data_IF_145559796879
#
_entry.id   IF_145559796879
#
_cell.length_a   1.000
_cell.length_b   1.000
_cell.length_c   1.000
_cell.angle_alpha   90.00
_cell.angle_beta   90.00
_cell.angle_gamma   90.00
#
_symmetry.space_group_name_H-M   'P 1'
#
loop_
_entity.id
_entity.type
_entity.pdbx_description
1 polymer ?
#
# COMPACT_ATOMS: atom_id res chain seq x y z
N UNK A 1 -3.04 6.12 8.31
CA UNK A 1 -2.07 5.60 7.62
C UNK A 1 -0.75 5.81 8.98
N UNK A 2 0.13 6.60 8.78
CA UNK A 2 1.32 7.40 9.16
C UNK A 2 1.62 6.29 10.37
N UNK A 3 0.64 6.22 11.73
CA UNK A 3 0.46 5.87 12.97
C UNK A 3 0.53 4.44 13.14
N UNK A 4 -0.34 3.78 11.95
CA UNK A 4 -0.12 2.15 11.55
C UNK A 4 1.02 1.99 11.46
N UNK A 5 1.67 2.44 10.34
CA UNK A 5 2.79 1.82 9.98
C UNK A 5 3.72 2.00 11.23
N UNK A 6 3.87 3.24 12.00
CA UNK A 6 4.39 3.19 13.40
C UNK A 6 4.43 1.98 13.81
N UNK A 7 3.19 1.58 14.58
CA UNK A 7 2.60 0.82 15.78
C UNK A 7 3.36 -0.73 14.78
N UNK A 8 3.40 -0.90 13.71
CA UNK A 8 3.18 -2.29 12.42
C UNK A 8 4.94 -2.00 12.86
N UNK A 9 6.31 -0.85 12.26
CA UNK A 9 7.27 -1.25 12.45
C UNK A 9 7.68 -1.30 14.06
N UNK A 10 7.18 -1.13 14.73
CA UNK A 10 7.67 -1.37 16.43
C UNK A 10 7.14 -2.40 16.85
N UNK A 11 6.31 -3.03 16.58
CA UNK A 11 5.80 -4.33 16.91
C UNK A 11 5.84 -5.51 16.25
N UNK A 12 6.54 -5.68 14.81
CA UNK A 12 6.70 -6.62 14.36
C UNK A 12 8.16 -6.68 13.56
N UNK A 13 8.12 -7.88 13.40
CA UNK A 13 9.31 -8.22 12.33
C UNK A 13 9.49 -7.98 11.20
N UNK A 14 10.71 -7.53 10.65
CA UNK A 14 10.75 -7.11 9.52
C UNK A 14 10.01 -8.09 8.31
N UNK A 15 9.85 -9.33 8.53
CA UNK A 15 9.34 -9.94 7.30
C UNK A 15 7.88 -10.17 7.60
N UNK A 16 7.21 -9.80 9.00
CA UNK A 16 5.66 -10.01 8.81
C UNK A 16 5.41 -8.45 8.97
N UNK A 17 5.84 -7.50 9.31
CA UNK A 17 5.49 -6.00 8.91
C UNK A 17 5.50 -5.78 7.24
N UNK A 18 5.64 -6.29 6.64
CA UNK A 18 5.46 -6.18 4.87
C UNK A 18 4.00 -6.78 4.57
N UNK A 19 3.50 -7.97 5.30
CA UNK A 19 2.32 -8.64 5.27
C UNK A 19 1.46 -8.05 5.60
N UNK A 20 1.30 -7.20 6.93
CA UNK A 20 0.44 -6.43 7.75
C UNK A 20 0.41 -5.41 6.73
N UNK A 21 1.27 -4.64 6.22
CA UNK A 21 1.25 -3.02 5.36
C UNK A 21 0.26 -3.72 4.14
N UNK A 22 0.36 -4.82 3.46
CA UNK A 22 -0.21 -5.64 2.21
C UNK A 22 -1.84 -5.91 2.89
N UNK A 23 -2.01 -6.10 4.27
CA UNK A 23 -2.94 -6.64 4.51
C UNK A 23 -4.10 -5.26 4.79
N UNK A 24 -3.47 -4.55 5.76
CA UNK A 24 -4.15 -3.19 6.01
C UNK A 24 -4.77 -2.74 5.08
N UNK A 25 -3.60 -2.56 3.45
CA UNK A 25 -3.76 -1.70 1.92
C UNK A 25 -4.89 -3.00 1.32
N UNK A 26 -5.01 -3.59 1.45
CA UNK A 26 -6.35 -4.76 0.77
C UNK A 26 -6.95 -4.06 1.60
N UNK A 27 -7.22 -4.18 2.93
CA UNK A 27 -8.66 -3.89 3.91
C UNK A 27 -9.50 -2.33 3.89
N UNK A 28 -8.47 -1.42 3.30
CA UNK A 28 -8.55 -0.25 3.02
C UNK A 28 -9.07 -0.32 1.25
N UNK A 29 -8.38 -0.71 0.58
CA UNK A 29 -9.31 -1.34 -0.77
C UNK A 29 -10.87 -1.97 -0.62
N UNK A 30 -10.91 -3.29 0.19
CA UNK A 30 -11.65 -3.53 0.41
C UNK A 30 -13.29 -2.56 0.98
N UNK A 31 -12.99 -2.14 2.05
CA UNK A 31 -13.88 -0.89 2.72
C UNK A 31 -14.13 0.08 1.60
N UNK A 32 -13.50 0.36 0.31
CA UNK A 32 -13.52 1.83 -0.14
C UNK A 32 -14.79 0.72 -1.59
N UNK A 33 -14.58 -0.28 -1.59
CA UNK A 33 -15.64 -1.11 -2.74
C UNK A 33 -16.70 -1.58 -2.18
N UNK A 34 -16.57 -1.50 -0.71
CA UNK A 34 -18.33 -1.65 0.24
C UNK A 34 -18.47 0.03 0.44
N UNK A 35 -18.15 0.92 0.69
CA UNK A 35 -18.13 2.10 0.08
C UNK A 35 -19.04 2.70 -0.77
N UNK A 36 -18.52 2.08 -1.84
CA UNK A 36 -19.45 2.82 -3.43
C UNK A 36 -20.12 1.83 -3.57
N UNK A 37 -20.16 0.76 -4.06
CA UNK A 37 -21.27 0.13 -3.99
C UNK A 37 -22.87 -0.20 -3.13
N UNK A 38 -22.17 -1.47 -2.26
CA UNK A 38 -23.34 -1.88 -1.36
C UNK A 38 -23.79 -0.32 -0.45
N UNK A 39 -23.42 0.34 -0.33
CA UNK A 39 -23.40 1.15 0.75
C UNK A 39 -24.65 1.96 0.03
N UNK A 40 -24.17 2.97 -1.33
CA UNK A 40 -25.17 3.60 -2.09
C UNK A 40 -26.12 3.00 -2.52
N UNK A 41 -26.10 1.38 -2.90
CA UNK A 41 -27.54 0.66 -2.89
C UNK A 41 -28.49 0.90 -1.37
N UNK A 42 -27.47 0.43 -0.26
CA UNK A 42 -28.63 0.71 0.69
C UNK A 42 -29.22 2.33 1.34
N UNK A 43 -28.21 3.48 0.85
CA UNK A 43 -28.95 4.45 0.58
C UNK A 43 -29.73 5.00 0.10
N UNK A 44 -29.67 4.62 -0.80
CA UNK A 44 -30.93 4.60 -1.76
C UNK A 44 -32.15 3.95 -1.67
N UNK A 45 -32.10 2.46 -0.92
CA UNK A 45 -33.40 1.79 -0.69
C UNK A 45 -33.89 2.45 1.09
N UNK A 46 -33.30 2.84 1.67
CA UNK A 46 -33.31 3.28 3.28
C UNK A 46 -32.80 4.67 3.32
N UNK A 47 -32.54 5.77 2.75
CA UNK A 47 -32.55 7.15 2.85
C UNK A 47 -31.01 7.36 3.69
N UNK A 48 -30.30 7.97 4.03
CA UNK A 48 -28.97 8.05 4.38
C UNK A 48 -28.84 7.98 6.57
N UNK A 49 -30.04 8.20 6.63
CA UNK A 49 -30.19 8.38 8.21
C UNK A 49 -29.26 6.78 9.15
N UNK A 50 -30.02 5.75 8.01
CA UNK A 50 -29.70 4.48 8.32
C UNK A 50 -28.60 3.83 8.67
N UNK A 51 -27.42 3.88 7.44
CA UNK A 51 -26.47 3.82 6.82
C UNK A 51 -25.04 4.45 7.69
N UNK A 52 -25.61 5.98 7.75
CA UNK A 52 -24.66 6.74 8.61
C UNK A 52 -24.38 6.35 10.39
N UNK A 53 -25.87 5.34 10.89
CA UNK A 53 -26.03 5.44 12.09
C UNK A 53 -25.45 3.80 12.38
N UNK A 54 -25.42 3.18 11.38
CA UNK A 54 -24.77 1.62 11.43
C UNK A 54 -23.10 1.69 11.12
N UNK A 55 -22.71 2.52 10.21
CA UNK A 55 -21.35 2.59 10.10
C UNK A 55 -20.87 3.03 11.15
N UNK A 56 -21.47 4.31 11.92
CA UNK A 56 -21.29 5.08 13.29
C UNK A 56 -20.93 3.97 14.22
N UNK A 57 -21.36 3.03 14.80
CA UNK A 57 -21.75 1.88 15.52
C UNK A 57 -20.62 0.96 15.43
N UNK A 58 -20.32 0.60 13.96
CA UNK A 58 -19.15 -0.37 13.61
C UNK A 58 -18.03 0.46 13.90
N UNK A 59 -17.73 1.43 13.80
CA UNK A 59 -16.56 2.20 13.75
C UNK A 59 -16.30 2.46 15.55
N UNK A 60 -17.70 2.60 16.11
CA UNK A 60 -17.30 2.73 18.00
C UNK A 60 -16.65 1.26 18.38
N UNK A 61 -17.43 0.19 17.84
CA UNK A 61 -17.42 -1.25 18.05
C UNK A 61 -15.65 -2.00 17.41
N UNK A 62 -14.88 -0.90 16.54
CA UNK A 62 -13.75 -1.77 16.25
C UNK A 62 -13.28 -0.81 16.78
N UNK A 63 -13.36 0.39 17.84
CA UNK A 63 -12.46 1.29 17.95
C UNK A 63 -12.78 0.72 19.41
N UNK A 64 -13.38 0.09 20.01
CA UNK A 64 -13.60 -0.49 21.69
C UNK A 64 -12.80 -1.22 21.52
N UNK A 65 -12.89 -2.53 20.20
CA UNK A 65 -12.15 -4.03 20.13
C UNK A 65 -10.65 -3.65 20.12
N UNK A 66 -10.11 -2.58 19.33
CA UNK A 66 -8.85 -2.44 18.84
C UNK A 66 -8.24 -1.90 20.11
N UNK A 67 -9.12 -1.45 21.01
CA UNK A 67 -8.54 -0.69 22.50
C UNK A 67 -8.58 -2.00 23.49
N UNK A 68 -9.56 -3.01 22.97
CA UNK A 68 -9.09 -4.21 24.27
C UNK A 68 -8.07 -5.08 23.83
N UNK A 69 -8.17 -5.24 22.25
CA UNK A 69 -6.75 -6.11 21.96
C UNK A 69 -5.55 -5.28 22.33
N UNK A 70 -5.03 -3.97 22.21
CA UNK A 70 -4.28 -3.27 22.51
C UNK A 70 -3.65 -3.44 24.18
N UNK A 71 -5.08 -3.19 24.75
CA UNK A 71 -4.41 -3.45 25.89
C UNK A 71 -4.57 -4.92 26.83
N UNK A 72 -5.57 -5.70 26.24
CA UNK A 72 -5.32 -7.23 26.46
C UNK A 72 -4.11 -8.13 26.22
N UNK A 73 -3.33 -7.47 25.27
CA UNK A 73 -2.33 -8.21 24.05
C UNK A 73 -0.63 -7.10 24.86
N UNK A 74 -0.61 -6.97 26.27
CA UNK A 74 0.98 -6.65 26.96
C UNK A 74 1.72 -8.31 26.17
N UNK A 75 1.97 -7.88 24.93
CA UNK A 75 3.06 -9.06 24.73
C UNK A 75 4.56 -8.89 25.76
N UNK A 76 4.86 -9.74 26.07
CA UNK A 76 6.11 -10.31 26.79
C UNK A 76 6.97 -9.96 26.04
N UNK A 77 7.74 -8.90 26.23
CA UNK A 77 9.08 -9.07 26.20
C UNK A 77 10.02 -10.04 26.82
N UNK A 78 9.59 -11.22 26.32
CA UNK A 78 10.75 -12.35 27.16
C UNK A 78 11.55 -13.12 25.89
N UNK A 79 13.10 -12.53 26.20
CA UNK A 79 13.54 -13.59 25.21
C UNK A 79 14.28 -12.40 23.80
N UNK A 80 15.34 -11.83 24.40
CA UNK A 80 16.09 -10.75 23.07
C UNK A 80 16.62 -9.77 23.30
N UNK A 81 17.77 -9.89 24.30
CA UNK A 81 18.69 -8.64 24.22
C UNK A 81 18.60 -7.92 22.97
N UNK A 82 17.95 -6.70 22.61
CA UNK A 82 18.38 -5.36 21.74
C UNK A 82 18.47 -4.75 23.15
N UNK A 83 20.08 -4.42 23.12
CA UNK A 83 21.14 -3.68 23.82
C UNK A 83 19.68 -2.19 23.65
N UNK A 84 19.62 -1.22 24.76
CA UNK A 84 19.17 0.18 24.71
C UNK A 84 20.18 0.26 23.77
N UNK A 85 20.47 0.61 22.53
CA UNK A 85 20.86 1.24 21.26
C UNK A 85 20.08 2.81 22.03
N UNK A 86 21.14 3.20 22.40
CA UNK A 86 20.52 4.94 22.98
C UNK A 86 20.06 5.63 21.75
N UNK A 87 19.08 5.48 21.36
CA UNK A 87 18.42 5.94 20.60
C UNK A 87 18.63 7.80 20.58
N UNK A 88 20.07 7.75 19.78
CA UNK A 88 20.44 9.15 19.72
C UNK A 88 19.28 10.37 19.31
N UNK A 89 19.12 11.08 19.86
CA UNK A 89 17.51 12.12 19.39
C UNK A 89 18.30 13.45 18.36
N UNK A 90 18.90 12.49 17.43
CA UNK A 90 19.27 13.29 16.29
C UNK A 90 18.17 14.63 15.68
N UNK A 91 18.53 15.54 15.68
CA UNK A 91 17.69 17.00 15.88
C UNK A 91 16.54 16.25 14.39
N UNK A 92 15.55 16.63 14.29
CA UNK A 92 14.56 15.69 13.15
C UNK A 92 15.15 16.13 11.99
N UNK A 93 15.16 18.06 12.07
CA UNK A 93 16.13 18.34 10.98
C UNK A 93 17.34 17.75 10.56
N UNK A 94 17.71 17.53 11.27
CA UNK A 94 19.21 16.89 10.64
C UNK A 94 18.97 15.21 9.61
N UNK A 95 17.89 14.62 9.90
CA UNK A 95 17.30 13.30 9.35
C UNK A 95 16.45 13.79 7.90
N UNK A 96 15.89 14.76 8.27
CA UNK A 96 15.09 15.33 6.98
C UNK A 96 15.82 15.95 6.00
N UNK A 97 16.56 16.28 6.24
CA UNK A 97 17.85 17.25 5.33
C UNK A 97 18.91 16.09 4.41
N UNK A 98 18.94 14.99 5.70
CA UNK A 98 19.41 13.33 4.89
C UNK A 98 18.60 13.18 4.06
N UNK A 99 17.31 12.57 4.61
CA UNK A 99 16.59 12.16 3.25
C UNK A 99 16.16 12.99 1.93
N UNK A 100 15.96 14.40 2.59
CA UNK A 100 15.79 15.45 1.08
C UNK A 100 17.20 15.67 0.40
N UNK A 101 18.26 15.05 0.81
CA UNK A 101 19.64 14.70 -0.15
C UNK A 101 20.10 13.34 -0.53
N UNK A 102 19.02 12.57 -0.28
CA UNK A 102 19.54 10.91 -0.64
C UNK A 102 18.82 10.84 -2.08
N UNK A 103 19.36 10.74 -2.86
CA UNK A 103 19.33 9.88 -4.23
C UNK A 103 18.28 8.96 -4.00
N UNK A 104 18.45 8.01 -2.95
CA UNK A 104 17.48 7.00 -2.99
C UNK A 104 15.97 7.03 -2.66
N UNK A 105 16.44 8.13 -2.02
CA UNK A 105 15.13 8.19 -0.83
C UNK A 105 14.29 9.21 -2.36
N UNK A 106 14.47 10.13 -2.78
CA UNK A 106 13.97 10.68 -4.25
C UNK A 106 13.64 9.58 -4.96
N UNK A 107 14.41 8.51 -5.54
CA UNK A 107 13.68 7.81 -6.40
C UNK A 107 12.89 6.75 -6.23
N UNK A 108 12.95 6.50 -4.59
CA UNK A 108 11.55 5.26 -4.37
C UNK A 108 10.44 6.48 -4.10
N UNK A 109 10.90 7.47 -3.74
CA UNK A 109 9.55 7.96 -3.80
C UNK A 109 8.84 8.67 -4.80
N UNK A 110 9.54 9.20 -6.26
CA UNK A 110 9.24 9.58 -7.53
C UNK A 110 8.58 8.20 -8.33
N UNK A 111 9.16 6.95 -7.74
CA UNK A 111 8.64 5.41 -7.98
C UNK A 111 7.16 5.66 -7.68
N UNK A 112 7.37 5.47 -6.00
CA UNK A 112 5.96 5.21 -5.46
C UNK A 112 4.74 6.20 -5.99
N UNK A 113 5.54 7.41 -6.03
CA UNK A 113 4.58 8.70 -6.07
C UNK A 113 4.23 8.41 -7.87
N UNK A 114 4.50 8.01 -8.69
CA UNK A 114 4.06 8.02 -10.01
C UNK A 114 3.32 6.53 -9.92
N UNK A 115 3.73 5.47 -9.38
CA UNK A 115 2.97 4.35 -9.18
C UNK A 115 1.08 4.42 -8.26
N UNK A 116 1.31 4.88 -7.26
CA UNK A 116 0.00 5.22 -6.37
C UNK A 116 -0.61 6.40 -6.55
N UNK A 117 -0.15 8.03 -7.07
CA UNK A 117 -0.37 8.62 -7.06
C UNK A 117 -1.07 8.94 -8.90
N UNK A 118 -0.73 8.21 -9.72
CA UNK A 118 -1.27 8.29 -11.03
C UNK A 118 -2.61 7.06 -10.80
N UNK A 119 -2.46 5.92 -10.03
CA UNK A 119 -3.64 5.29 -10.06
C UNK A 119 -5.20 6.25 -9.05
N UNK A 120 -4.59 6.58 -8.12
CA UNK A 120 -5.22 7.21 -6.70
C UNK A 120 -5.99 8.98 -7.81
N UNK A 121 -5.14 9.07 -7.91
CA UNK A 121 -5.52 10.36 -8.85
C UNK A 121 -6.46 10.27 -10.04
N UNK A 122 -6.48 9.17 -11.01
CA UNK A 122 -7.22 8.73 -12.07
C UNK A 122 -8.56 8.35 -11.32
N UNK A 123 -7.90 7.66 -10.22
CA UNK A 123 -9.88 6.74 -9.87
C UNK A 123 -10.40 7.90 -9.05
N UNK A 124 -9.57 8.62 -8.65
CA UNK A 124 -10.59 9.73 -7.76
C UNK A 124 -10.85 10.81 -9.23
N UNK A 125 -10.46 11.22 -9.87
CA UNK A 125 -11.04 12.60 -10.56
C UNK A 125 -11.33 11.86 -12.01
N UNK A 126 -10.80 11.10 -12.75
CA UNK A 126 -11.09 11.03 -14.18
C UNK A 126 -11.52 9.71 -14.50
N UNK A 127 -11.74 8.30 -13.77
CA UNK A 127 -11.83 7.35 -14.23
C UNK A 127 -13.10 6.89 -14.61
N UNK A 128 -14.53 7.28 -13.79
CA UNK A 128 -15.77 7.05 -13.84
C UNK A 128 -15.94 8.11 -15.33
N UNK A 129 -15.82 9.75 -15.27
CA UNK A 129 -15.74 10.16 -16.74
C UNK A 129 -15.13 9.79 -17.78
N UNK A 130 -14.17 9.25 -17.46
CA UNK A 130 -13.47 8.62 -18.60
C UNK A 130 -14.07 7.28 -19.53
N UNK A 131 -14.86 6.36 -18.53
CA UNK A 131 -15.40 5.25 -18.97
C UNK A 131 -16.87 5.83 -19.54
N UNK A 132 -17.59 6.98 -19.20
CA UNK A 132 -18.47 7.57 -19.49
C UNK A 132 -18.14 8.35 -20.93
N UNK A 133 -17.30 9.56 -21.07
CA UNK A 133 -16.91 9.91 -22.27
C UNK A 133 -16.60 9.03 -23.24
N UNK A 134 -15.59 8.48 -22.82
CA UNK A 134 -14.54 7.56 -24.13
C UNK A 134 -15.30 6.59 -24.53
N UNK A 135 -16.23 5.77 -23.84
CA UNK A 135 -16.27 4.70 -24.13
C UNK A 135 -17.98 4.98 -24.20
N UNK A 136 -18.49 5.86 -24.26
CA UNK A 136 -19.98 5.98 -23.96
C UNK A 136 -20.68 5.00 -23.15
N UNK A 137 -20.15 4.82 -22.12
CA UNK A 137 -21.23 4.14 -20.64
C UNK A 137 -21.78 4.96 -19.77
N UNK A 138 -22.73 4.19 -19.31
CA UNK A 138 -23.60 4.83 -18.02
C UNK A 138 -22.76 4.97 -17.12
N UNK A 139 -23.46 5.15 -16.31
CA UNK A 139 -22.61 5.41 -15.15
C UNK A 139 -22.33 4.27 -14.04
N UNK A 140 -23.47 3.22 -14.03
CA UNK A 140 -22.57 1.87 -13.43
C UNK A 140 -21.83 0.70 -14.28
N UNK A 141 -21.70 1.21 -15.12
CA UNK A 141 -21.07 0.60 -16.26
C UNK A 141 -19.54 0.92 -16.32
N UNK A 142 -19.01 2.41 -16.32
CA UNK A 142 -18.15 3.14 -16.12
C UNK A 142 -17.45 2.47 -14.59
N UNK A 143 -18.45 2.60 -13.70
CA UNK A 143 -18.27 1.90 -12.59
C UNK A 143 -17.78 0.47 -12.41
N UNK A 144 -18.47 -0.50 -12.95
CA UNK A 144 -17.72 -2.01 -13.29
C UNK A 144 -16.02 -1.53 -13.40
N UNK A 145 -15.86 -0.71 -14.37
CA UNK A 145 -14.49 -0.86 -15.26
C UNK A 145 -13.50 -0.06 -13.98
N UNK A 146 -13.78 1.15 -13.35
CA UNK A 146 -13.19 1.29 -11.86
C UNK A 146 -13.18 -0.04 -11.25
N UNK A 147 -13.99 -0.77 -10.88
CA UNK A 147 -13.73 -1.92 -9.65
C UNK A 147 -13.01 -2.71 -10.04
N UNK A 148 -13.00 -2.91 -11.44
CA UNK A 148 -11.77 -3.99 -12.21
C UNK A 148 -10.07 -3.44 -11.73
N UNK A 149 -10.25 -2.44 -11.69
CA UNK A 149 -9.18 -1.97 -11.04
C UNK A 149 -8.83 -2.33 -9.40
N UNK A 150 -9.43 -1.57 -8.64
CA UNK A 150 -10.02 -2.31 -7.21
C UNK A 150 -9.49 -3.78 -6.98
N UNK A 151 -9.92 -4.36 -7.75
CA UNK A 151 -9.99 -5.91 -7.82
C UNK A 151 -8.21 -6.13 -7.98
N UNK A 152 -7.33 -5.60 -8.90
CA UNK A 152 -6.65 -5.65 -9.54
C UNK A 152 -5.59 -5.31 -8.01
N UNK A 153 -6.02 -4.31 -7.24
CA UNK A 153 -5.15 -4.04 -5.85
C UNK A 153 -5.14 -4.63 -5.09
N UNK A 154 -6.69 -5.30 -4.91
CA UNK A 154 -6.65 -6.20 -3.76
C UNK A 154 -5.60 -7.73 -4.01
N UNK A 155 -6.08 -7.85 -5.45
CA UNK A 155 -4.50 -9.07 -5.84
C UNK A 155 -3.19 -8.81 -5.83
N UNK A 156 -2.57 -7.65 -5.95
CA UNK A 156 -1.90 -6.92 -5.97
C UNK A 156 -1.11 -6.96 -5.08
N UNK A 157 -0.97 -6.91 -3.75
CA UNK A 157 -0.44 -7.00 -2.18
C UNK A 157 -0.51 -8.61 -2.51
N UNK A 158 -1.66 -9.31 -1.93
CA UNK A 158 -0.76 -10.83 -1.58
C UNK A 158 0.17 -11.41 -2.33
N UNK A 159 -0.75 -11.53 -3.96
CA UNK A 159 0.53 -12.39 -4.87
C UNK A 159 1.67 -11.80 -4.93
N UNK A 160 1.96 -10.23 -4.90
CA UNK A 160 3.35 -9.87 -4.90
C UNK A 160 3.89 -10.60 -3.67
N UNK A 161 3.46 -10.31 -2.25
CA UNK A 161 4.57 -10.83 -1.63
C UNK A 161 4.75 -12.25 -1.40
N UNK A 162 4.09 -13.03 -1.77
CA UNK A 162 4.05 -14.41 -2.14
C UNK A 162 5.39 -14.60 -3.74
N UNK A 163 4.98 -13.97 -4.72
CA UNK A 163 6.20 -13.91 -5.28
C UNK A 163 7.47 -13.69 -4.30
N UNK A 164 7.49 -12.72 -3.68
CA UNK A 164 8.66 -11.87 -2.95
C UNK A 164 9.23 -12.76 -1.94
N UNK A 165 9.02 -13.64 -1.51
CA UNK A 165 8.94 -14.41 -0.71
C UNK A 165 9.65 -16.12 -1.50
N UNK A 166 8.98 -16.10 -2.52
CA UNK A 166 9.72 -17.28 -3.10
C UNK A 166 10.63 -16.85 -3.91
N UNK A 167 10.83 -15.94 -4.29
CA UNK A 167 12.51 -15.33 -5.22
C UNK A 167 13.29 -14.94 -4.65
N UNK A 168 13.42 -15.13 -2.62
CA UNK A 168 13.89 -14.89 -2.10
C UNK A 168 14.70 -13.23 -2.13
N UNK A 169 13.96 -12.39 -2.88
CA UNK A 169 14.62 -11.20 -3.06
C UNK A 169 13.29 -10.06 -3.46
N UNK A 170 13.41 -9.13 -2.77
CA UNK A 170 12.28 -7.97 -2.97
C UNK A 170 11.99 -6.82 -4.05
N UNK A 171 13.38 -6.94 -4.32
CA UNK A 171 14.02 -5.96 -5.26
C UNK A 171 13.69 -6.39 -6.70
N UNK A 172 13.53 -7.43 -7.65
CA UNK A 172 13.60 -8.20 -8.38
C UNK A 172 12.13 -8.31 -8.98
N UNK A 173 10.98 -8.70 -7.79
CA UNK A 173 9.48 -8.47 -7.99
C UNK A 173 8.64 -6.96 -8.35
N UNK A 174 10.21 -6.27 -7.16
CA UNK A 174 9.56 -4.32 -7.32
C UNK A 174 9.68 -4.34 -8.81
N UNK A 175 10.60 -4.28 -9.32
CA UNK A 175 10.91 -3.71 -10.86
C UNK A 175 10.33 -4.13 -11.67
N UNK A 176 10.30 -5.55 -11.57
CA UNK A 176 8.98 -6.03 -12.83
C UNK A 176 7.84 -5.72 -12.88
N UNK A 177 7.30 -5.22 -11.63
CA UNK A 177 5.64 -4.45 -11.20
C UNK A 177 6.03 -2.90 -11.83
N UNK A 178 6.97 -2.37 -11.33
CA UNK A 178 7.32 -0.76 -11.92
C UNK A 178 7.10 -0.77 -13.47
N UNK A 179 7.72 -1.79 -14.00
CA UNK A 179 8.33 -1.66 -15.50
C UNK A 179 6.56 -1.85 -15.81
N UNK A 180 5.95 -2.94 -15.53
CA UNK A 180 4.28 -3.40 -15.95
C UNK A 180 3.77 -2.02 -15.84
N UNK A 181 3.49 -1.76 -14.81
CA UNK A 181 2.70 -0.71 -15.17
C UNK A 181 3.53 1.03 -15.61
N UNK A 182 4.48 1.30 -15.59
CA UNK A 182 5.41 2.08 -16.90
C UNK A 182 4.70 1.61 -18.10
N UNK A 183 4.45 0.19 -18.65
CA UNK A 183 4.44 0.22 -20.11
C UNK A 183 2.70 0.16 -20.03
N UNK A 184 1.93 -0.07 -19.15
CA UNK A 184 0.32 0.20 -19.10
C UNK A 184 -0.03 1.11 -19.08
N UNK A 185 0.38 2.64 -18.73
CA UNK A 185 -0.02 3.62 -19.00
C UNK A 185 0.69 3.65 -20.32
N UNK A 186 2.03 3.33 -20.62
CA UNK A 186 2.41 4.00 -22.02
C UNK A 186 1.43 3.55 -23.03
N UNK A 187 0.62 2.09 -22.94
CA UNK A 187 0.22 1.69 -23.90
C UNK A 187 -1.17 2.01 -23.69
N UNK A 188 -1.91 2.85 -22.62
CA UNK A 188 -2.89 3.28 -22.71
C UNK A 188 -3.05 4.91 -23.49
N UNK A 189 -1.73 5.16 -23.20
CA UNK A 189 -1.13 6.93 -23.89
C UNK A 189 -0.83 6.54 -25.23
N UNK A 190 -0.51 5.79 -25.76
CA UNK A 190 -0.13 5.42 -27.29
C UNK A 190 -1.52 5.26 -27.97
N UNK A 191 -2.65 4.65 -27.37
CA UNK A 191 -3.99 4.51 -28.17
C UNK A 191 -4.46 5.70 -28.03
N UNK A 192 -4.10 6.75 -27.63
CA UNK A 192 -5.20 8.17 -27.64
C UNK A 192 -5.79 8.14 -26.30
N UNK A 193 -5.51 7.41 -25.78
CA UNK A 193 -6.85 7.06 -24.57
C UNK A 193 -7.91 6.82 -24.72
N UNK A 194 -8.45 6.18 -26.11
CA UNK A 194 -8.99 5.03 -26.50
C UNK A 194 -8.75 3.52 -27.15
N UNK A 195 -8.42 3.05 -26.22
CA UNK A 195 -8.05 1.57 -26.33
C UNK A 195 -9.39 0.88 -26.52
N UNK A 196 -8.99 -0.60 -27.30
CA UNK A 196 -10.09 -1.20 -27.00
C UNK A 196 -10.78 -1.65 -25.78
N UNK A 197 -12.02 -1.56 -25.83
CA UNK A 197 -12.58 -2.12 -24.58
C UNK A 197 -11.62 -2.92 -23.37
N UNK A 198 -11.80 -3.99 -24.50
CA UNK A 198 -10.83 -5.56 -23.61
C UNK A 198 -9.70 -5.00 -22.83
N UNK A 199 -8.88 -3.87 -23.56
CA UNK A 199 -7.94 -3.42 -23.26
C UNK A 199 -7.70 -2.52 -22.19
N UNK A 200 -8.65 -1.33 -22.08
CA UNK A 200 -9.00 -0.64 -21.14
C UNK A 200 -8.85 -1.45 -19.85
N UNK A 201 -10.10 -2.65 -19.72
CA UNK A 201 -10.06 -3.39 -18.63
C UNK A 201 -8.77 -3.75 -18.19
N UNK A 202 -8.18 -4.73 -18.88
CA UNK A 202 -7.13 -5.07 -18.86
C UNK A 202 -5.94 -4.12 -18.18
N UNK A 203 -5.84 -2.69 -18.84
CA UNK A 203 -4.77 -1.90 -18.25
C UNK A 203 -5.41 -1.16 -17.08
N UNK A 204 -6.66 -1.35 -16.75
CA UNK A 204 -7.58 -1.29 -15.31
C UNK A 204 -6.92 -2.15 -14.44
N UNK A 205 -6.85 -2.99 -14.54
CA UNK A 205 -6.49 -3.96 -13.47
C UNK A 205 -4.99 -4.40 -13.22
N UNK A 206 -4.13 -3.78 -14.60
CA UNK A 206 -2.67 -4.17 -14.27
C UNK A 206 -2.30 -2.54 -13.31
N UNK A 207 -2.77 -1.63 -13.77
CA UNK A 207 -2.40 -0.49 -12.82
C UNK A 207 -3.10 -0.56 -11.36
N UNK A 208 -4.29 -0.98 -11.04
CA UNK A 208 -4.89 -1.41 -9.76
C UNK A 208 -3.79 -2.56 -8.99
N UNK A 209 -3.42 -3.48 -9.59
CA UNK A 209 -2.53 -4.30 -9.50
C UNK A 209 -1.53 -3.87 -8.80
N UNK A 210 -0.61 -3.17 -9.78
CA UNK A 210 1.00 -2.16 -9.02
C UNK A 210 0.04 -1.52 -8.26
N UNK A 211 -0.69 -0.92 -7.92
CA UNK A 211 -1.32 -0.05 -6.74
C UNK A 211 -1.06 -1.01 -5.80
N UNK A 212 -1.65 -2.15 -5.69
CA UNK A 212 -1.62 -3.18 -4.18
C UNK A 212 -0.33 -3.75 -4.02
N UNK A 213 0.33 -3.81 -5.43
CA UNK A 213 1.84 -4.08 -4.65
C UNK A 213 2.96 -3.52 -4.86
N UNK A 214 2.44 -2.12 -4.78
CA UNK A 214 3.30 -0.90 -3.84
C UNK A 214 3.90 -0.96 -2.50
N UNK A 215 3.29 -1.68 -1.81
CA UNK A 215 3.48 -2.35 -0.08
C UNK A 215 5.36 -2.77 -0.33
N UNK A 216 5.67 -2.92 -1.28
CA UNK A 216 6.78 -3.68 -1.55
C UNK A 216 8.02 -2.31 -1.73
N UNK A 217 7.56 -1.03 -1.80
CA UNK A 217 8.25 -0.09 -1.77
C UNK A 217 8.56 0.41 -0.19
N UNK A 218 8.17 0.41 0.45
CA UNK A 218 8.29 0.34 2.11
C UNK A 218 9.00 -0.84 2.52
N UNK A 219 9.06 -1.96 2.22
CA UNK A 219 9.80 -2.97 2.59
C UNK A 219 11.20 -2.32 1.82
N UNK A 220 11.30 -2.76 0.26
CA UNK A 220 12.68 -1.94 -0.07
C UNK A 220 13.69 -0.41 0.53
N UNK A 221 12.66 0.18 0.67
CA UNK A 221 13.00 1.65 1.13
C UNK A 221 14.01 0.79 3.01
N UNK A 222 13.23 0.50 3.69
CA UNK A 222 13.91 -0.18 4.91
C UNK A 222 15.18 -1.00 5.18
N UNK A 223 15.11 -1.69 3.73
CA UNK A 223 16.23 -2.51 3.35
C UNK A 223 17.65 -1.48 3.08
N UNK A 224 17.36 -0.68 1.83
CA UNK A 224 17.94 0.66 1.57
C UNK A 224 18.37 1.44 2.68
N UNK A 225 17.51 2.14 3.48
CA UNK A 225 17.88 2.64 4.64
C UNK A 225 18.25 1.66 6.10
N UNK A 226 19.80 1.08 5.61
CA UNK A 226 19.98 -0.02 6.67
C UNK A 226 20.28 0.91 8.11
N UNK A 227 20.10 0.58 9.07
CA UNK A 227 20.49 1.16 10.23
C UNK A 227 22.25 1.36 11.14
N UNK A 228 22.72 1.44 9.85
CA UNK A 228 24.71 1.79 9.49
C UNK A 228 25.03 2.84 10.32
N UNK A 229 23.88 3.70 11.58
CA UNK A 229 24.79 4.94 12.63
C UNK A 229 24.48 4.59 13.87
N UNK A 230 23.90 3.20 14.14
CA UNK A 230 23.82 2.68 15.36
C UNK A 230 25.30 1.57 15.77
N UNK A 231 25.85 2.06 16.56
CA UNK A 231 27.25 1.46 17.47
C UNK A 231 28.11 0.45 16.10
N UNK A 232 29.21 1.45 15.62
CA UNK A 232 30.57 0.40 15.33
C UNK A 232 30.94 0.43 16.56
N UNK A 233 30.72 -1.29 17.04
CA UNK A 233 31.72 -1.73 17.99
C UNK A 233 32.66 -2.22 16.89
N UNK A 234 34.51 -1.73 17.48
CA UNK A 234 35.19 -2.34 16.90
C UNK A 234 35.44 -3.87 18.18
N UNK A 235 35.92 -4.82 17.00
CA UNK A 235 36.40 -6.29 17.43
C UNK A 235 35.54 -7.01 17.89
N UNK A 236 35.01 -8.03 16.86
CA UNK A 236 34.71 -8.99 17.10
C UNK A 236 34.36 -10.12 15.87
N UNK A 237 35.62 -11.22 15.72
CA UNK A 237 35.95 -11.50 14.60
C UNK A 237 34.55 -12.90 14.36
N UNK A 238 34.17 -12.59 13.03
CA UNK A 238 33.20 -12.97 12.10
C UNK A 238 33.58 -14.49 12.08
N UNK A 239 32.85 -15.86 12.98
CA UNK A 239 32.46 -17.16 12.68
C UNK A 239 32.16 -16.86 10.90
N UNK A 240 32.53 -17.80 10.15
CA UNK A 240 31.92 -18.31 8.71
C UNK A 240 30.95 -19.75 9.06
N UNK A 241 30.13 -19.62 7.89
CA UNK A 241 29.17 -20.07 7.80
C UNK A 241 28.02 -21.01 8.37
N UNK A 242 26.53 -20.31 7.89
CA UNK A 242 25.77 -21.33 7.30
C UNK A 242 24.10 -20.59 6.32
#
# INVERSE_FOLDING_TARGET
MINLVLILSQWFYAKEFVGLIGYAGMAGSVGSLLATVPLTAWISASGWRLPFFVTGILLLASTVMLYAVLIRLPQKREGGAHAHAKVRHEKMLLVLKRILKSRQAWAAFLCHFGLVGTYVGFIGTWAVPYGMHIFGMDRPEASQLVMTGLIGAIIGAPVTGWIASRLGSRKKPYLLIQTLIFLAWTVFFLCGGKPPLFVAVLLMFVIGYGNGASALTFAVVRHSFDVREVGRFPDLPIPAAF
#
